data_IF_733486842699
#
_entry.id   IF_733486842699
#
_cell.length_a   1.000
_cell.length_b   1.000
_cell.length_c   1.000
_cell.angle_alpha   90.00
_cell.angle_beta   90.00
_cell.angle_gamma   90.00
#
_symmetry.space_group_name_H-M   'P 1'
#
loop_
_entity.id
_entity.type
_entity.pdbx_description
1 polymer ?
#
# COMPACT_ATOMS: atom_id res chain seq x y z
N UNK A 1 -42.58 5.60 5.89
CA UNK A 1 -41.62 4.89 5.32
C UNK A 1 -41.12 3.50 6.29
N UNK A 2 -40.64 4.22 7.28
CA UNK A 2 -40.39 3.06 8.61
C UNK A 2 -41.75 2.55 9.25
N UNK A 3 -42.70 3.26 9.65
CA UNK A 3 -44.33 3.11 9.97
C UNK A 3 -44.94 1.92 9.20
N UNK A 4 -44.58 2.34 7.48
CA UNK A 4 -45.10 1.42 6.42
C UNK A 4 -44.55 0.35 6.79
N UNK A 5 -43.20 -0.06 6.58
CA UNK A 5 -42.74 -1.61 7.13
C UNK A 5 -42.90 -2.65 8.24
N UNK A 6 -43.05 -1.31 9.53
CA UNK A 6 -44.11 -2.12 10.76
C UNK A 6 -45.05 -1.93 10.61
N UNK A 7 -46.24 -1.53 9.90
CA UNK A 7 -46.98 -2.13 9.47
C UNK A 7 -47.43 -3.80 8.66
N UNK A 8 -46.45 -3.23 7.34
CA UNK A 8 -46.40 -4.59 6.89
C UNK A 8 -46.05 -6.17 7.75
N UNK A 9 -45.02 -5.74 8.22
CA UNK A 9 -44.58 -6.87 9.16
C UNK A 9 -45.55 -7.16 10.23
N UNK A 10 -46.89 -6.46 10.77
CA UNK A 10 -47.69 -6.81 11.27
C UNK A 10 -48.83 -7.45 10.82
N UNK A 11 -49.30 -7.01 9.65
CA UNK A 11 -49.83 -6.98 8.28
C UNK A 11 -49.79 -8.26 7.61
N UNK A 12 -49.33 -8.14 6.62
CA UNK A 12 -48.78 -9.11 5.41
C UNK A 12 -47.25 -10.22 5.77
N UNK A 13 -46.91 -9.68 6.44
CA UNK A 13 -45.44 -9.76 6.69
C UNK A 13 -45.47 -11.27 8.17
N UNK A 14 -46.48 -11.68 8.65
CA UNK A 14 -46.26 -12.75 9.50
C UNK A 14 -46.24 -14.14 8.59
N UNK A 15 -46.39 -14.44 7.66
CA UNK A 15 -45.85 -15.57 7.07
C UNK A 15 -45.43 -15.44 5.69
N UNK A 16 -44.45 -14.69 5.68
CA UNK A 16 -43.71 -14.52 4.80
C UNK A 16 -42.73 -15.21 4.22
N UNK A 17 -42.30 -16.03 2.86
CA UNK A 17 -40.64 -16.79 2.71
C UNK A 17 -39.77 -15.10 3.21
N UNK A 18 -38.20 -16.31 3.72
CA UNK A 18 -37.26 -14.91 4.09
C UNK A 18 -36.91 -14.22 2.99
N UNK A 19 -36.68 -14.94 1.48
CA UNK A 19 -36.70 -13.64 0.43
C UNK A 19 -37.45 -12.62 0.90
N UNK A 20 -38.49 -12.09 0.55
CA UNK A 20 -39.45 -11.27 1.08
C UNK A 20 -38.82 -10.58 2.03
N UNK A 21 -38.71 -10.85 3.18
CA UNK A 21 -38.10 -10.14 4.13
C UNK A 21 -36.37 -9.51 3.79
N UNK A 22 -36.03 -10.37 3.09
CA UNK A 22 -34.08 -9.86 2.08
C UNK A 22 -34.59 -8.84 1.53
N UNK A 23 -35.69 -8.44 0.24
CA UNK A 23 -36.38 -7.84 -0.60
C UNK A 23 -36.53 -6.57 0.48
N UNK A 24 -37.35 -6.66 1.84
CA UNK A 24 -37.89 -5.36 2.46
C UNK A 24 -36.77 -4.56 2.75
N UNK A 25 -35.77 -5.37 3.57
CA UNK A 25 -34.45 -5.25 4.27
C UNK A 25 -33.82 -4.21 3.50
N UNK A 26 -33.81 -4.58 2.45
CA UNK A 26 -32.46 -4.20 1.07
C UNK A 26 -33.73 -3.04 0.64
N UNK A 27 -34.43 -3.27 0.21
CA UNK A 27 -35.56 -1.19 0.39
C UNK A 27 -35.11 -0.23 1.26
N UNK A 28 -35.43 -0.57 2.53
CA UNK A 28 -34.48 0.23 4.05
C UNK A 28 -33.55 0.51 3.60
N UNK A 29 -32.19 -0.31 3.37
CA UNK A 29 -31.04 -0.04 3.17
C UNK A 29 -30.69 1.04 2.29
N UNK A 30 -31.83 0.64 0.80
CA UNK A 30 -31.78 2.28 0.47
C UNK A 30 -32.04 3.55 1.05
N UNK A 31 -32.47 3.62 1.94
CA UNK A 31 -32.07 5.05 2.82
C UNK A 31 -31.19 4.96 3.64
N UNK A 32 -31.07 3.88 4.51
CA UNK A 32 -30.15 3.91 6.11
C UNK A 32 -28.50 3.68 5.24
N UNK A 33 -28.53 3.27 4.17
CA UNK A 33 -26.91 3.37 3.28
C UNK A 33 -26.11 4.30 3.42
N UNK A 34 -26.80 5.64 2.24
CA UNK A 34 -26.04 6.54 2.24
C UNK A 34 -26.41 7.03 3.77
N UNK A 35 -26.96 7.13 4.45
CA UNK A 35 -26.49 8.02 6.25
C UNK A 35 -25.59 7.54 6.87
N UNK A 36 -25.50 6.06 6.77
CA UNK A 36 -24.46 4.94 7.13
C UNK A 36 -22.95 5.28 6.39
N UNK A 37 -23.25 5.20 5.35
CA UNK A 37 -21.74 5.73 4.34
C UNK A 37 -21.16 7.11 4.68
N UNK A 38 -22.24 8.25 4.94
CA UNK A 38 -21.83 9.26 4.94
C UNK A 38 -21.15 9.58 6.70
N UNK A 39 -21.89 9.04 7.82
CA UNK A 39 -21.31 9.17 8.99
C UNK A 39 -19.70 8.42 9.12
N UNK A 40 -19.76 7.56 8.57
CA UNK A 40 -18.44 6.48 8.59
C UNK A 40 -17.44 7.31 7.73
N UNK A 41 -17.59 7.62 6.60
CA UNK A 41 -16.27 9.23 5.74
C UNK A 41 -16.31 10.27 6.57
N UNK A 42 -17.75 10.49 7.39
CA UNK A 42 -16.78 11.62 8.49
C UNK A 42 -16.01 10.77 9.56
N UNK A 43 -16.18 10.11 9.98
CA UNK A 43 -15.29 9.66 11.50
C UNK A 43 -13.98 9.54 10.48
N UNK A 44 -14.20 8.65 9.84
CA UNK A 44 -12.76 8.10 8.91
C UNK A 44 -11.82 9.07 8.21
N UNK A 45 -12.78 10.09 7.30
CA UNK A 45 -11.90 11.24 6.78
C UNK A 45 -10.94 11.45 7.80
N UNK A 46 -10.42 12.18 8.75
CA UNK A 46 -9.65 12.76 9.70
C UNK A 46 -8.30 11.72 9.81
N UNK A 47 -8.74 10.88 9.57
CA UNK A 47 -7.23 9.92 10.13
C UNK A 47 -6.53 9.87 8.69
N UNK A 48 -7.64 9.69 7.34
CA UNK A 48 -6.82 9.85 6.00
C UNK A 48 -6.27 11.36 5.42
N UNK A 49 -6.83 11.63 6.31
CA UNK A 49 -6.37 13.21 5.71
C UNK A 49 -4.79 13.22 6.42
N UNK A 50 -4.74 12.81 7.73
CA UNK A 50 -3.20 12.87 8.82
C UNK A 50 -1.97 11.65 7.88
N UNK A 51 -3.14 10.58 7.87
CA UNK A 51 -1.83 9.81 6.91
C UNK A 51 -0.73 9.98 5.40
N UNK A 52 -2.02 10.97 4.46
CA UNK A 52 -1.30 12.04 3.44
C UNK A 52 -0.84 13.00 3.88
N UNK A 53 -1.04 13.75 5.33
CA UNK A 53 0.03 14.55 5.22
C UNK A 53 1.38 14.05 6.06
N UNK A 54 0.88 13.08 6.90
CA UNK A 54 2.34 12.24 7.48
C UNK A 54 2.93 11.79 5.87
N UNK A 55 3.00 11.20 5.22
CA UNK A 55 3.42 10.54 4.14
C UNK A 55 4.21 11.59 3.06
N UNK A 56 3.63 12.83 3.28
CA UNK A 56 4.36 13.94 2.48
C UNK A 56 5.42 14.09 3.24
N UNK A 57 5.13 14.40 4.94
CA UNK A 57 6.45 14.90 5.61
C UNK A 57 7.49 13.95 5.50
N UNK A 58 7.08 12.40 5.06
CA UNK A 58 8.15 11.57 5.31
C UNK A 58 9.04 11.92 3.74
N UNK A 59 8.22 11.90 2.40
CA UNK A 59 8.92 12.17 1.44
C UNK A 59 9.81 13.92 0.87
N UNK A 60 9.39 14.85 2.61
CA UNK A 60 10.22 15.94 2.52
C UNK A 60 11.72 15.60 3.01
N UNK A 61 11.88 14.66 4.28
CA UNK A 61 12.95 13.74 4.59
C UNK A 61 13.94 13.57 3.37
N UNK A 62 13.91 12.41 2.69
CA UNK A 62 15.03 12.62 1.14
C UNK A 62 15.60 14.01 0.78
N UNK A 63 14.49 15.09 0.31
CA UNK A 63 14.52 15.79 -0.09
C UNK A 63 15.72 16.48 0.82
N UNK A 64 15.51 16.78 2.05
CA UNK A 64 16.34 17.69 2.99
C UNK A 64 17.56 16.90 2.78
N UNK A 65 17.98 15.83 3.42
CA UNK A 65 18.64 14.69 3.16
C UNK A 65 19.43 14.93 1.98
N UNK A 66 19.39 15.03 0.53
CA UNK A 66 19.72 15.39 -0.62
C UNK A 66 20.54 16.74 -0.77
N UNK A 67 19.50 17.57 -0.47
CA UNK A 67 20.47 19.16 0.02
C UNK A 67 21.18 18.86 0.87
N UNK A 68 20.84 18.48 1.81
CA UNK A 68 22.78 18.61 2.73
C UNK A 68 23.87 17.57 2.58
N UNK A 69 23.73 17.18 0.77
CA UNK A 69 24.62 16.13 0.31
C UNK A 69 24.57 14.58 1.14
N UNK A 70 23.58 14.48 1.48
CA UNK A 70 23.86 12.90 2.61
C UNK A 70 24.60 11.52 1.60
N UNK A 71 25.45 10.96 1.54
CA UNK A 71 25.81 10.06 1.22
C UNK A 71 24.94 9.26 0.59
N UNK A 72 23.66 8.87 1.20
CA UNK A 72 22.67 7.99 0.93
C UNK A 72 21.73 8.42 -0.42
N UNK A 73 21.24 9.75 -0.46
CA UNK A 73 21.04 10.38 -1.57
C UNK A 73 21.73 10.93 -2.93
N UNK A 74 23.08 11.12 -2.51
CA UNK A 74 24.00 11.86 -3.93
C UNK A 74 24.02 11.29 -4.97
N UNK A 75 24.13 9.99 -4.88
CA UNK A 75 23.37 9.21 -6.55
C UNK A 75 22.08 9.36 -6.70
N UNK A 76 21.28 10.15 -6.48
CA UNK A 76 19.83 10.24 -7.02
C UNK A 76 20.04 11.67 -7.94
N UNK A 77 19.91 11.76 -9.32
CA UNK A 77 19.34 12.85 -9.93
C UNK A 77 18.88 14.03 -9.15
N UNK A 78 19.23 15.36 -8.74
CA UNK A 78 18.63 16.40 -8.47
C UNK A 78 17.02 16.62 -9.24
N UNK A 79 17.18 16.50 -10.56
CA UNK A 79 15.38 16.45 -11.44
C UNK A 79 14.77 15.45 -10.82
N UNK A 80 15.24 14.59 -10.76
CA UNK A 80 14.27 13.29 -10.02
C UNK A 80 14.11 13.58 -8.53
N UNK A 81 14.69 13.95 -7.73
CA UNK A 81 14.28 14.99 -6.41
C UNK A 81 13.29 16.33 -6.71
N UNK A 82 13.50 16.77 -7.48
CA UNK A 82 12.54 18.07 -7.75
C UNK A 82 11.02 17.51 -8.28
N UNK A 83 10.92 16.06 -8.87
CA UNK A 83 10.10 15.42 -9.14
C UNK A 83 9.08 14.92 -8.10
N UNK A 84 10.20 14.61 -7.05
CA UNK A 84 9.47 14.41 -5.95
C UNK A 84 9.00 15.34 -5.08
N UNK A 85 9.47 16.31 -4.89
CA UNK A 85 8.92 17.67 -4.22
C UNK A 85 7.90 18.29 -4.96
N UNK A 86 7.20 17.94 -6.19
CA UNK A 86 6.19 18.91 -7.64
C UNK A 86 5.07 17.31 -6.92
N UNK A 87 5.71 16.21 -6.66
CA UNK A 87 4.26 14.86 -6.64
C UNK A 87 3.71 15.46 -5.17
N UNK A 88 4.55 15.94 -4.69
CA UNK A 88 4.03 15.61 -3.34
C UNK A 88 3.43 17.24 -3.21
N UNK A 89 3.78 18.36 -3.80
CA UNK A 89 2.81 19.69 -3.72
C UNK A 89 1.73 19.35 -3.92
N UNK A 90 1.61 19.06 -5.54
CA UNK A 90 0.32 18.83 -6.11
C UNK A 90 -0.44 18.01 -5.23
N UNK A 91 -0.58 16.80 -4.55
CA UNK A 91 -0.79 16.19 -4.12
C UNK A 91 -1.68 16.93 -2.99
N UNK A 92 -0.98 17.69 -2.06
CA UNK A 92 -1.67 18.47 -1.03
C UNK A 92 -2.16 20.01 -1.32
N UNK A 93 -2.02 20.26 -3.23
CA UNK A 93 -2.67 21.28 -3.83
C UNK A 93 -3.98 20.92 -3.91
N UNK A 94 -4.01 19.45 -4.32
CA UNK A 94 -5.38 18.53 -4.35
C UNK A 94 -6.17 18.47 -3.40
N UNK A 95 -5.60 18.02 -1.93
CA UNK A 95 -6.09 17.94 -1.28
C UNK A 95 -7.17 19.31 -0.61
N UNK A 96 -5.78 19.94 -0.41
CA UNK A 96 -6.51 21.64 -0.14
C UNK A 96 -7.72 22.30 -0.65
N UNK A 97 -7.65 22.12 -1.89
CA UNK A 97 -8.96 22.47 -3.19
C UNK A 97 -10.59 21.47 -2.86
N UNK A 98 -10.15 20.07 -2.75
CA UNK A 98 -11.03 19.12 -2.07
C UNK A 98 -11.71 19.30 -0.91
N UNK A 99 -10.90 19.78 0.29
CA UNK A 99 -11.32 20.36 1.58
C UNK A 99 -12.21 21.58 1.50
N UNK A 100 -11.51 22.69 0.61
CA UNK A 100 -11.85 23.33 0.63
C UNK A 100 -13.96 23.67 -0.10
N UNK A 101 -14.29 22.77 -1.09
CA UNK A 101 -15.55 22.20 -1.65
C UNK A 101 -16.04 21.66 -0.19
N UNK A 102 -15.28 20.55 0.09
CA UNK A 102 -15.74 19.63 1.55
C UNK A 102 -16.35 20.84 2.48
N UNK A 103 -15.84 21.58 3.03
CA UNK A 103 -16.22 22.55 3.73
C UNK A 103 -17.85 23.56 3.56
N UNK A 104 -18.00 23.74 2.49
CA UNK A 104 -19.18 24.17 1.94
C UNK A 104 -19.84 23.43 1.60
N UNK A 105 -20.53 22.04 2.08
CA UNK A 105 -20.96 20.88 1.94
C UNK A 105 -21.94 21.04 3.14
N UNK A 106 -22.86 20.40 3.22
CA UNK A 106 -24.18 20.28 4.76
C UNK A 106 -23.66 18.47 4.87
N UNK A 107 -23.99 18.51 6.01
CA UNK A 107 -23.52 16.64 6.98
C UNK A 107 -24.66 16.13 6.04
N UNK A 108 -25.85 16.55 5.34
CA UNK A 108 -26.37 15.51 4.81
C UNK A 108 -26.44 15.16 2.85
N UNK A 109 -25.47 16.10 3.01
CA UNK A 109 -24.83 15.93 1.37
C UNK A 109 -23.43 14.92 1.54
N UNK A 110 -23.52 14.47 0.51
CA UNK A 110 -22.62 13.47 -0.03
C UNK A 110 -21.29 14.04 -0.06
N UNK A 111 -20.06 13.13 0.68
CA UNK A 111 -18.52 13.55 1.14
C UNK A 111 -18.13 13.86 -0.60
N UNK A 112 -17.33 15.23 -0.82
CA UNK A 112 -16.70 15.93 -2.14
C UNK A 112 -15.64 14.53 -2.36
N UNK A 113 -14.87 14.36 -0.97
CA UNK A 113 -13.24 13.43 -1.18
C UNK A 113 -14.07 12.70 -0.04
N UNK A 114 -14.44 11.29 -0.78
CA UNK A 114 -13.80 10.14 0.07
C UNK A 114 -12.80 9.59 0.87
N UNK A 115 -12.46 8.63 1.98
CA UNK A 115 -11.70 8.10 2.44
C UNK A 115 -10.92 7.58 1.17
N UNK A 116 -11.57 6.64 0.44
CA UNK A 116 -10.86 6.13 -0.52
C UNK A 116 -10.07 6.51 -0.88
N UNK A 117 -10.95 7.75 -1.68
CA UNK A 117 -10.26 8.91 -2.86
C UNK A 117 -8.50 9.09 -2.06
N UNK A 118 -8.58 9.50 -0.85
CA UNK A 118 -7.20 9.92 0.33
C UNK A 118 -6.16 8.93 -0.05
N UNK A 119 -6.45 7.54 0.46
CA UNK A 119 -5.57 6.43 0.37
C UNK A 119 -5.36 6.31 -1.23
N UNK A 120 -5.84 6.33 -1.94
CA UNK A 120 -5.82 5.77 -3.18
C UNK A 120 -4.56 7.51 -3.81
N UNK A 121 -4.60 8.41 -3.35
CA UNK A 121 -3.88 9.35 -3.74
C UNK A 121 -2.82 9.09 -2.69
N UNK A 122 -2.92 8.99 -1.32
CA UNK A 122 -1.70 8.34 -0.48
C UNK A 122 -0.73 7.14 -1.47
N UNK A 123 -1.33 6.30 -2.30
CA UNK A 123 -0.94 4.78 -2.90
C UNK A 123 -0.13 5.39 -4.02
N UNK A 124 -0.84 6.57 -4.77
CA UNK A 124 0.17 7.12 -6.05
C UNK A 124 0.73 7.79 -6.07
N UNK A 125 1.13 8.44 -5.02
CA UNK A 125 2.67 9.42 -4.34
C UNK A 125 3.25 8.14 -3.93
N UNK A 126 2.98 7.36 -2.93
CA UNK A 126 4.14 6.06 -2.88
C UNK A 126 4.60 5.61 -3.99
N UNK A 127 3.60 5.14 -5.33
CA UNK A 127 4.18 4.47 -6.34
C UNK A 127 5.35 5.41 -7.40
N UNK A 128 4.61 7.12 -6.79
CA UNK A 128 5.51 7.87 -7.96
C UNK A 128 7.22 7.74 -7.49
N UNK A 129 7.08 8.21 -6.06
CA UNK A 129 7.85 8.66 -5.22
C UNK A 129 9.08 7.39 -4.80
N UNK A 130 8.62 6.29 -4.38
CA UNK A 130 9.58 5.20 -4.09
C UNK A 130 10.82 4.61 -5.34
N UNK A 131 10.57 4.72 -5.81
CA UNK A 131 11.27 4.20 -7.34
C UNK A 131 12.41 5.09 -7.61
N UNK A 132 12.23 6.67 -7.29
CA UNK A 132 12.88 7.45 -7.14
C UNK A 132 13.89 7.64 -5.89
N UNK A 133 13.41 7.53 -4.80
CA UNK A 133 13.84 7.57 -3.36
C UNK A 133 14.67 6.78 -3.18
N UNK A 134 13.99 5.18 -3.65
CA UNK A 134 15.27 3.75 -2.92
C UNK A 134 15.70 3.63 -4.47
N UNK A 135 15.80 4.27 -5.27
CA UNK A 135 17.10 4.05 -6.48
C UNK A 135 18.22 3.39 -5.98
N UNK A 136 18.83 2.13 -6.44
CA UNK A 136 19.82 2.05 -6.22
C UNK A 136 21.06 2.75 -6.44
N UNK A 137 22.01 2.86 -5.72
CA UNK A 137 23.28 2.96 -6.40
C UNK A 137 23.40 1.99 -7.37
N UNK A 138 24.61 2.67 -8.17
CA UNK A 138 24.80 1.88 -9.48
C UNK A 138 25.65 0.98 -9.08
N UNK A 139 26.29 -0.11 -8.63
CA UNK A 139 27.40 -0.56 -8.75
C UNK A 139 28.55 -0.47 -9.60
N UNK A 140 29.61 0.61 -9.47
CA UNK A 140 30.32 0.62 -10.61
C UNK A 140 31.04 -1.10 -11.08
N UNK A 141 30.70 -1.00 -12.91
CA UNK A 141 31.39 -2.48 -13.43
C UNK A 141 32.53 -2.03 -13.17
N UNK A 142 33.66 -3.03 -12.62
CA UNK A 142 34.53 -3.00 -12.22
C UNK A 142 35.38 -2.81 -13.99
N UNK A 143 36.25 -1.71 -14.31
CA UNK A 143 37.03 -1.42 -15.37
C UNK A 143 37.60 -2.82 -15.60
N UNK A 144 36.98 -2.67 -17.09
CA UNK A 144 37.71 -4.20 -17.61
C UNK A 144 39.09 -3.31 -18.38
N UNK A 145 40.50 -3.66 -17.56
CA UNK A 145 41.63 -2.90 -17.62
C UNK A 145 41.82 -4.15 -19.01
N UNK A 146 41.88 -3.57 -20.01
CA UNK A 146 42.36 -3.78 -21.63
C UNK A 146 43.88 -4.12 -21.31
N UNK A 147 44.51 -5.36 -21.45
CA UNK A 147 45.83 -5.57 -22.52
C UNK A 147 46.39 -6.86 -22.05
N UNK A 148 47.22 -7.24 -23.27
CA UNK A 148 47.99 -8.20 -23.46
C UNK A 148 48.50 -10.03 -23.79
N UNK A 149 48.08 -9.99 -24.93
CA UNK A 149 48.52 -11.63 -25.39
C UNK A 149 49.99 -11.32 -24.85
N UNK A 150 50.25 -12.56 -24.49
CA UNK A 150 51.19 -13.58 -25.15
C UNK A 150 51.47 -14.78 -24.78
N UNK A 151 51.95 -15.97 -25.49
CA UNK A 151 52.11 -17.38 -24.89
C UNK A 151 52.99 -17.60 -24.59
N UNK A 152 52.51 -18.96 -23.65
CA UNK A 152 53.67 -20.18 -23.35
C UNK A 152 53.04 -21.19 -22.84
N UNK A 153 52.79 -22.55 -23.92
CA UNK A 153 52.93 -24.35 -23.80
C UNK A 153 53.59 -24.64 -22.50
N UNK A 154 53.19 -25.24 -21.87
CA UNK A 154 53.70 -26.87 -21.86
C UNK A 154 52.33 -27.88 -21.36
N UNK A 155 52.26 -29.00 -21.95
CA UNK A 155 52.03 -30.12 -21.48
C UNK A 155 50.81 -30.86 -20.95
N UNK A 156 49.98 -31.56 -21.19
CA UNK A 156 48.84 -32.54 -20.88
C UNK A 156 50.43 -33.70 -20.52
N UNK A 157 49.89 -34.85 -19.71
CA UNK A 157 48.65 -35.75 -19.91
C UNK A 157 48.71 -36.53 -18.28
N UNK A 158 47.67 -37.35 -17.87
CA UNK A 158 46.75 -38.20 -18.67
C UNK A 158 45.68 -38.42 -17.20
N UNK A 159 44.62 -38.98 -17.25
CA UNK A 159 43.99 -40.37 -17.61
C UNK A 159 43.15 -40.17 -16.22
N UNK A 160 42.26 -41.90 -16.68
CA UNK A 160 41.43 -42.33 -15.87
C UNK A 160 40.34 -41.48 -14.98
N UNK A 161 39.18 -41.33 -15.37
CA UNK A 161 38.24 -42.71 -15.82
C UNK A 161 37.18 -43.10 -14.40
N UNK A 162 35.88 -43.06 -14.28
CA UNK A 162 35.02 -43.87 -13.53
C UNK A 162 34.20 -43.42 -11.97
N UNK A 163 33.36 -43.00 -12.16
CA UNK A 163 31.71 -43.29 -12.64
C UNK A 163 31.10 -43.61 -10.86
N UNK A 164 29.87 -43.89 -11.07
CA UNK A 164 28.61 -43.97 -10.04
C UNK A 164 29.23 -43.41 -8.24
N UNK A 165 28.16 -43.06 -7.48
CA UNK A 165 27.07 -43.36 -7.41
C UNK A 165 26.25 -42.45 -5.93
N UNK A 166 25.08 -42.24 -5.78
CA UNK A 166 24.41 -42.58 -4.57
C UNK A 166 24.32 -40.99 -3.68
N UNK A 167 23.36 -40.45 -3.83
CA UNK A 167 21.70 -40.54 -3.04
C UNK A 167 22.01 -40.34 -1.20
N UNK A 168 21.27 -39.46 -0.85
CA UNK A 168 20.37 -39.55 0.57
C UNK A 168 20.53 -37.72 0.94
N UNK A 169 19.13 -37.96 1.18
CA UNK A 169 17.76 -37.62 2.28
C UNK A 169 17.92 -36.79 2.56
N UNK A 170 16.86 -35.79 2.44
CA UNK A 170 15.29 -35.66 3.02
C UNK A 170 15.21 -35.52 4.87
N UNK A 171 13.77 -34.46 4.31
CA UNK A 171 13.24 -34.77 6.22
C UNK A 171 13.76 -33.64 7.11
N UNK A 172 13.16 -32.74 7.55
CA UNK A 172 12.29 -32.11 7.85
C UNK A 172 12.35 -32.49 9.69
N UNK A 173 12.64 -31.42 10.49
CA UNK A 173 11.61 -31.48 12.28
C UNK A 173 11.57 -30.53 12.34
N UNK A 174 10.28 -30.09 12.86
CA UNK A 174 10.47 -28.73 14.39
C UNK A 174 10.38 -29.44 15.62
N UNK A 175 10.67 -28.57 16.72
CA UNK A 175 10.17 -29.30 18.15
C UNK A 175 8.80 -28.09 18.48
N UNK A 176 7.90 -28.75 18.80
CA UNK A 176 7.05 -28.35 19.87
C UNK A 176 7.22 -28.36 21.89
N UNK A 177 7.31 -27.31 22.08
CA UNK A 177 6.94 -27.46 23.64
C UNK A 177 6.42 -26.19 23.95
N UNK A 178 5.18 -25.84 24.91
CA UNK A 178 4.86 -26.66 26.10
C UNK A 178 3.89 -26.06 26.27
N UNK A 179 2.58 -26.69 26.95
CA UNK A 179 1.82 -26.66 27.92
C UNK A 179 2.06 -26.28 29.17
N UNK A 180 1.70 -24.81 30.41
CA UNK A 180 1.63 -25.21 31.27
C UNK A 180 -0.38 -24.63 31.77
N UNK A 181 -0.50 -25.16 32.63
CA UNK A 181 -1.55 -24.57 33.68
C UNK A 181 -1.26 -24.65 34.87
N UNK A 182 -1.62 -23.90 35.66
CA UNK A 182 -1.85 -23.29 36.70
C UNK A 182 -2.76 -22.01 37.44
N UNK A 183 -4.00 -22.82 37.95
CA UNK A 183 -4.73 -22.42 38.62
C UNK A 183 -4.56 -22.12 40.18
N UNK A 184 -4.49 -20.84 41.08
CA UNK A 184 -4.61 -20.42 41.77
C UNK A 184 -5.52 -19.22 42.36
#
# INVERSE_FOLDING_TARGET
MLEDIENWLYEDGEDQPKHVYVEKLQEMKKFGGPIHDRYKEYEERPKALFDLENKRQMLMKPLEEHENKDKKYDHIDPVDMEKVEKYASEAMNWLSSKMHIQHRLNLTQDPIIKVAEIKAKSKELDNLCNPIIYKPKSKAEPLSKDQGKSNSEQNRPMNGQGSSDTKLDDSCQQPKSSEEMDMD
#
